data_IF_975194639951
#
_entry.id   IF_975194639951
#
_cell.length_a   1.000
_cell.length_b   1.000
_cell.length_c   1.000
_cell.angle_alpha   90.00
_cell.angle_beta   90.00
_cell.angle_gamma   90.00
#
_symmetry.space_group_name_H-M   'P 1'
#
loop_
_entity.id
_entity.type
_entity.pdbx_description
1 polymer ?
#
# COMPACT_ATOMS: atom_id res chain seq x y z
N UNK A 1 5.15 -29.16 -2.32
CA UNK A 1 5.54 -27.55 -2.76
C UNK A 1 5.91 -27.03 -1.45
N UNK A 2 6.99 -26.57 -1.38
CA UNK A 2 7.24 -25.66 0.35
C UNK A 2 6.26 -24.46 0.32
N UNK A 3 6.43 -23.66 1.64
CA UNK A 3 5.73 -22.73 1.32
C UNK A 3 6.43 -21.22 0.92
N UNK A 4 7.83 -21.40 1.11
CA UNK A 4 8.30 -20.19 0.28
C UNK A 4 8.36 -20.39 -1.47
N UNK A 5 8.33 -21.54 -1.76
CA UNK A 5 7.97 -21.44 -3.32
C UNK A 5 7.16 -21.38 -3.73
N UNK A 6 5.87 -20.88 -2.94
CA UNK A 6 4.01 -20.22 -3.25
C UNK A 6 4.34 -18.87 -3.28
N UNK A 7 5.55 -18.70 -2.50
CA UNK A 7 5.99 -17.27 -2.37
C UNK A 7 7.04 -16.61 -2.95
N UNK A 8 8.19 -17.46 -2.84
CA UNK A 8 9.09 -16.51 -4.07
C UNK A 8 9.36 -17.56 -4.78
N UNK A 9 9.19 -18.36 -5.84
CA UNK A 9 9.20 -19.15 -6.40
C UNK A 9 10.03 -19.25 -7.55
N UNK A 10 11.29 -20.40 -7.85
CA UNK A 10 12.21 -20.21 -8.60
C UNK A 10 12.03 -19.51 -10.45
N UNK A 11 10.79 -19.58 -10.77
CA UNK A 11 10.70 -18.92 -11.85
C UNK A 11 9.53 -18.08 -11.86
N UNK A 12 9.38 -16.97 -12.33
CA UNK A 12 8.34 -16.28 -12.66
C UNK A 12 7.74 -16.65 -13.45
N UNK A 13 6.35 -16.83 -13.58
CA UNK A 13 5.75 -17.23 -14.66
C UNK A 13 4.32 -16.73 -14.41
N UNK A 14 2.94 -17.20 -15.37
CA UNK A 14 1.83 -17.25 -15.28
C UNK A 14 0.94 -17.60 -14.98
N UNK A 15 1.49 -18.76 -14.00
CA UNK A 15 0.65 -19.96 -13.86
C UNK A 15 0.09 -19.77 -12.05
N UNK A 16 -0.83 -19.26 -12.19
CA UNK A 16 -1.40 -18.64 -10.53
C UNK A 16 -2.62 -20.18 -9.94
N UNK A 17 -1.71 -20.85 -8.48
CA UNK A 17 -2.26 -22.08 -8.31
C UNK A 17 -3.48 -21.39 -7.46
N UNK A 18 -2.93 -20.01 -7.04
CA UNK A 18 -4.14 -20.31 -5.76
C UNK A 18 -5.46 -19.83 -5.94
N UNK A 19 -6.36 -19.42 -4.76
CA UNK A 19 -7.68 -18.74 -4.95
C UNK A 19 -7.83 -17.75 -5.77
N UNK A 20 -8.95 -17.73 -6.83
CA UNK A 20 -9.33 -16.74 -7.60
C UNK A 20 -9.93 -15.36 -6.78
N UNK A 21 -10.55 -15.47 -6.00
CA UNK A 21 -10.73 -14.36 -4.88
C UNK A 21 -9.53 -13.18 -4.31
N UNK A 22 -8.89 -14.13 -4.41
CA UNK A 22 -7.17 -13.13 -4.22
C UNK A 22 -6.35 -12.72 -5.36
N UNK A 23 -6.66 -13.45 -6.30
CA UNK A 23 -6.40 -12.52 -7.61
C UNK A 23 -7.31 -11.18 -7.64
N UNK A 24 -8.67 -11.31 -7.44
CA UNK A 24 -9.32 -10.77 -7.25
C UNK A 24 -9.51 -9.23 -6.03
N UNK A 25 -8.81 -9.91 -5.11
CA UNK A 25 -7.97 -8.83 -3.86
C UNK A 25 -7.16 -8.06 -3.96
N UNK A 26 -6.16 -8.71 -5.14
CA UNK A 26 -4.78 -8.02 -5.57
C UNK A 26 -5.17 -7.01 -6.49
N UNK A 27 -5.70 -7.54 -7.79
CA UNK A 27 -6.53 -5.92 -8.34
C UNK A 27 -7.46 -4.62 -7.82
N UNK A 28 -8.45 -5.34 -6.69
CA UNK A 28 -8.60 -4.64 -5.84
C UNK A 28 -8.06 -3.15 -5.11
N UNK A 29 -6.68 -3.98 -4.06
CA UNK A 29 -5.73 -3.31 -3.97
C UNK A 29 -5.04 -2.31 -4.60
N UNK A 30 -4.58 -3.10 -5.99
CA UNK A 30 -3.53 -1.98 -7.06
C UNK A 30 -4.71 -1.05 -7.36
N UNK A 31 -5.52 -0.94 -7.54
CA UNK A 31 -6.86 -0.20 -8.32
C UNK A 31 -6.80 1.02 -7.02
N UNK A 32 -6.77 0.53 -6.27
CA UNK A 32 -7.53 1.52 -4.66
C UNK A 32 -5.91 2.24 -4.31
N UNK A 33 -4.87 1.55 -4.48
CA UNK A 33 -3.57 2.14 -4.23
C UNK A 33 -2.75 3.17 -5.22
N UNK A 34 -3.43 2.45 -6.56
CA UNK A 34 -3.16 3.44 -7.49
C UNK A 34 -3.90 4.53 -7.73
N UNK A 35 -4.97 4.76 -6.94
CA UNK A 35 -6.03 5.78 -7.19
C UNK A 35 -5.18 7.05 -5.86
N UNK A 36 -4.64 6.13 -4.50
CA UNK A 36 -4.11 6.78 -3.28
C UNK A 36 -2.69 7.52 -3.97
N UNK A 37 -2.20 6.71 -4.31
CA UNK A 37 -1.08 7.25 -5.53
C UNK A 37 -0.73 8.63 -6.21
N UNK A 38 -1.64 8.56 -7.06
CA UNK A 38 -2.13 9.82 -7.54
C UNK A 38 -2.22 10.96 -7.14
N UNK A 39 -3.46 10.71 -5.76
CA UNK A 39 -3.70 12.08 -4.82
C UNK A 39 -2.54 12.22 -4.43
N UNK A 40 -1.52 11.75 -3.33
CA UNK A 40 -0.30 12.38 -3.56
C UNK A 40 0.81 12.52 -4.37
N UNK A 41 0.49 12.01 -5.48
CA UNK A 41 1.78 12.94 -6.07
C UNK A 41 0.96 13.80 -7.11
N UNK A 42 -0.53 14.15 -7.39
CA UNK A 42 -0.55 15.36 -7.85
C UNK A 42 -1.36 16.17 -7.50
N UNK A 43 -2.04 16.00 -5.76
CA UNK A 43 -2.67 17.08 -5.36
C UNK A 43 -2.40 18.06 -5.00
N UNK A 44 -2.30 19.34 -4.91
CA UNK A 44 -1.08 20.57 -4.99
C UNK A 44 -1.15 20.34 -2.88
N UNK A 45 -1.77 20.02 -1.95
CA UNK A 45 -1.51 19.17 -0.88
C UNK A 45 -1.03 18.31 -0.63
N UNK A 46 -0.91 17.41 -2.05
CA UNK A 46 -0.16 15.84 -1.54
C UNK A 46 -1.35 15.41 -0.79
N UNK A 47 -2.73 15.43 -1.06
CA UNK A 47 -3.38 15.37 0.00
C UNK A 47 -3.71 14.72 1.41
N UNK A 48 -2.01 15.71 2.13
CA UNK A 48 -2.00 15.24 3.38
C UNK A 48 -2.99 16.79 4.39
N UNK A 49 -3.55 17.87 3.70
CA UNK A 49 -4.42 18.67 4.43
C UNK A 49 -5.94 18.16 4.02
N UNK A 50 -6.03 18.09 2.84
CA UNK A 50 -7.34 17.92 2.53
C UNK A 50 -7.96 16.43 2.63
N UNK A 51 -7.39 15.31 3.06
CA UNK A 51 -7.73 14.37 3.02
C UNK A 51 -7.01 13.55 4.15
N UNK A 52 -5.65 13.73 4.78
CA UNK A 52 -5.22 13.17 5.92
C UNK A 52 -5.16 14.08 7.21
N UNK A 53 -5.91 15.16 6.99
CA UNK A 53 -6.25 16.23 8.24
C UNK A 53 -5.01 16.49 8.45
N UNK A 54 -3.93 16.82 8.45
CA UNK A 54 -3.45 17.31 8.80
C UNK A 54 -3.42 18.91 8.68
N UNK A 55 -2.70 19.52 10.11
CA UNK A 55 -2.58 21.03 10.00
C UNK A 55 -1.50 21.60 8.78
N UNK A 56 -2.40 22.72 8.84
CA UNK A 56 -1.37 23.93 7.44
C UNK A 56 -0.63 24.47 8.79
N UNK A 57 1.08 24.33 8.47
CA UNK A 57 1.90 25.03 9.10
C UNK A 57 2.00 26.61 8.99
N UNK A 58 2.19 27.22 9.72
CA UNK A 58 3.05 28.75 9.18
C UNK A 58 4.36 29.01 9.73
N UNK A 59 4.43 29.75 8.67
CA UNK A 59 6.16 29.73 8.94
C UNK A 59 6.68 30.85 7.15
N UNK A 60 7.75 31.19 7.26
CA UNK A 60 8.58 31.96 6.26
C UNK A 60 10.20 31.13 6.09
N UNK A 61 10.30 30.85 4.83
CA UNK A 61 9.67 30.19 4.16
C UNK A 61 8.55 29.35 4.77
N UNK A 62 7.23 29.37 3.57
CA UNK A 62 6.31 28.05 3.74
C UNK A 62 6.92 27.18 3.62
N UNK A 63 6.48 26.76 5.17
CA UNK A 63 7.29 24.65 5.45
C UNK A 63 6.55 24.04 4.54
N UNK A 64 5.33 24.04 4.12
CA UNK A 64 3.89 23.01 3.60
C UNK A 64 4.68 22.66 2.31
N UNK A 65 4.91 23.79 1.54
CA UNK A 65 5.80 23.55 0.19
C UNK A 65 6.90 22.55 -0.19
N UNK A 66 7.37 22.16 1.39
CA UNK A 66 8.53 21.26 1.39
C UNK A 66 7.95 19.93 1.51
N UNK A 67 6.67 19.86 2.82
CA UNK A 67 6.47 18.69 3.25
C UNK A 67 5.49 18.11 2.09
N UNK A 68 4.61 19.11 0.80
CA UNK A 68 4.38 18.41 0.19
C UNK A 68 4.63 17.81 -1.37
N UNK A 69 5.81 18.39 -1.12
CA UNK A 69 6.95 18.16 -2.41
C UNK A 69 7.57 16.58 -1.99
N UNK A 70 7.47 16.41 -0.75
CA UNK A 70 7.86 14.78 0.14
C UNK A 70 6.79 13.72 0.15
N UNK A 71 5.86 14.83 0.30
CA UNK A 71 4.01 13.85 -0.38
C UNK A 71 4.06 13.44 -1.50
N UNK A 72 4.47 14.14 -2.49
CA UNK A 72 4.65 14.14 -4.22
C UNK A 72 5.57 12.97 -4.19
N UNK A 73 6.45 12.81 -3.61
CA UNK A 73 7.75 11.95 -3.79
C UNK A 73 6.85 10.61 -3.37
N UNK A 74 6.39 10.40 -2.02
CA UNK A 74 5.94 9.53 -1.30
C UNK A 74 4.90 8.74 -2.40
N UNK A 75 4.39 9.50 -3.05
CA UNK A 75 2.88 9.47 -4.18
C UNK A 75 3.48 8.45 -5.33
N UNK A 76 4.85 8.64 -5.55
CA UNK A 76 5.89 8.82 -6.73
C UNK A 76 5.89 7.59 -6.46
N UNK A 77 7.16 7.01 -5.35
CA UNK A 77 7.50 5.32 -4.85
C UNK A 77 5.98 4.51 -4.80
N UNK A 78 4.93 4.91 -4.02
CA UNK A 78 3.72 4.15 -4.45
C UNK A 78 3.30 3.99 -5.95
N UNK A 79 3.55 4.55 -6.59
CA UNK A 79 2.85 4.35 -8.41
C UNK A 79 3.66 3.73 -8.68
N UNK A 80 4.57 3.75 -8.26
CA UNK A 80 5.85 2.45 -8.69
C UNK A 80 6.13 0.89 -8.67
N UNK A 81 5.43 1.05 -6.96
CA UNK A 81 5.07 0.09 -6.79
C UNK A 81 3.86 -0.32 -7.24
N UNK A 82 2.82 -0.06 -7.31
CA UNK A 82 1.47 -0.09 -8.49
C UNK A 82 1.53 -1.00 -9.27
N UNK A 83 2.72 -0.30 -10.04
CA UNK A 83 3.34 -1.13 -12.20
C UNK A 83 3.92 -2.19 -11.53
N UNK A 84 4.55 -2.37 -10.87
CA UNK A 84 4.85 -3.57 -10.26
C UNK A 84 3.85 -5.04 -9.96
N UNK A 85 2.71 -4.11 -9.49
CA UNK A 85 1.81 -5.32 -8.90
C UNK A 85 1.37 -5.31 -10.47
N UNK A 86 0.68 -4.25 -10.90
CA UNK A 86 -0.26 -4.55 -12.52
C UNK A 86 0.85 -5.48 -13.22
N UNK A 87 2.26 -5.35 -13.37
CA UNK A 87 3.50 -6.33 -14.09
C UNK A 87 2.76 -7.88 -13.55
N UNK A 88 3.09 -8.01 -12.43
CA UNK A 88 2.33 -8.89 -11.59
C UNK A 88 0.89 -10.09 -12.63
N UNK A 89 0.36 -8.75 -11.75
CA UNK A 89 -1.22 -9.18 -12.68
C UNK A 89 -1.41 -9.58 -14.18
N UNK A 90 -0.48 -8.60 -14.81
CA UNK A 90 -0.52 -9.39 -16.07
C UNK A 90 0.36 -10.58 -16.52
N UNK A 91 1.49 -10.80 -16.21
CA UNK A 91 2.59 -11.65 -16.76
C UNK A 91 2.73 -12.40 -15.54
N UNK A 92 3.40 -12.33 -14.67
CA UNK A 92 3.69 -12.89 -13.37
C UNK A 92 2.73 -13.18 -12.38
N UNK A 93 1.59 -14.15 -12.39
CA UNK A 93 0.61 -14.00 -11.69
C UNK A 93 0.98 -15.17 -10.51
N UNK A 94 2.26 -15.66 -10.48
CA UNK A 94 2.93 -16.71 -9.59
C UNK A 94 2.97 -16.08 -8.34
N UNK A 95 3.47 -14.45 -8.48
CA UNK A 95 3.98 -14.07 -7.64
C UNK A 95 3.03 -13.30 -7.08
N UNK A 96 1.95 -13.52 -6.83
CA UNK A 96 0.69 -12.71 -6.58
C UNK A 96 0.56 -12.72 -4.65
N UNK A 97 0.94 -14.16 -4.26
CA UNK A 97 1.09 -14.33 -2.46
C UNK A 97 2.63 -13.06 -2.14
N UNK A 98 3.45 -12.94 -2.87
CA UNK A 98 4.66 -12.26 -2.70
C UNK A 98 4.46 -10.42 -2.49
N UNK A 99 3.33 -9.97 -3.43
CA UNK A 99 2.60 -8.76 -3.69
C UNK A 99 1.96 -8.92 -2.90
N UNK A 100 0.81 -9.04 -1.72
CA UNK A 100 0.68 -9.61 -0.96
C UNK A 100 1.39 -9.33 0.69
N UNK A 101 2.46 -10.01 0.66
CA UNK A 101 3.27 -9.79 1.87
C UNK A 101 3.95 -8.24 1.73
N UNK A 102 4.57 -8.10 0.53
CA UNK A 102 5.27 -6.74 0.24
C UNK A 102 3.82 -5.24 1.27
N UNK A 103 2.40 -5.75 0.36
CA UNK A 103 1.78 -4.93 1.06
C UNK A 103 1.61 -5.15 2.26
N UNK A 104 1.46 -6.06 2.94
CA UNK A 104 1.66 -6.71 4.52
C UNK A 104 2.35 -5.54 5.29
N UNK A 105 3.76 -5.81 4.84
CA UNK A 105 4.87 -5.06 5.23
C UNK A 105 4.84 -3.50 5.15
N UNK A 106 4.71 -2.86 4.45
CA UNK A 106 4.04 -1.47 3.85
C UNK A 106 2.89 -0.99 4.95
N UNK A 107 1.96 -2.13 5.24
CA UNK A 107 0.84 -1.26 5.75
C UNK A 107 1.09 -1.46 7.30
N UNK A 108 1.75 -2.56 7.43
CA UNK A 108 2.59 -2.82 9.28
C UNK A 108 3.85 -2.21 9.24
N UNK A 109 4.38 -1.35 8.98
CA UNK A 109 5.56 -0.83 8.63
C UNK A 109 5.32 0.84 9.53
N UNK A 110 4.39 1.56 8.84
CA UNK A 110 3.32 2.17 9.17
C UNK A 110 3.18 2.75 10.34
N UNK A 111 2.32 2.31 11.01
CA UNK A 111 2.43 2.25 12.62
C UNK A 111 3.54 2.04 13.42
N UNK A 112 3.80 0.65 13.23
CA UNK A 112 5.18 -0.28 13.92
C UNK A 112 6.66 0.32 13.60
N UNK A 113 6.74 1.12 12.33
CA UNK A 113 8.26 1.24 12.29
C UNK A 113 7.98 2.90 12.14
N UNK A 114 7.66 3.77 11.10
CA UNK A 114 7.20 4.89 10.66
C UNK A 114 6.87 5.75 12.46
N UNK A 115 5.39 5.34 13.00
CA UNK A 115 4.95 5.57 13.93
C UNK A 115 5.94 5.45 15.30
N UNK A 116 6.25 4.79 15.50
CA UNK A 116 7.37 4.40 16.96
C UNK A 116 8.62 5.34 17.14
N UNK A 117 9.37 5.49 15.16
CA UNK A 117 10.21 6.51 15.32
C UNK A 117 10.32 7.98 14.94
N UNK A 118 9.29 7.99 15.01
CA UNK A 118 8.51 9.59 14.27
C UNK A 118 7.05 9.59 14.98
N UNK A 119 6.48 9.81 15.94
CA UNK A 119 5.02 9.74 16.80
C UNK A 119 4.98 11.51 16.31
N UNK A 120 3.41 11.18 15.91
CA UNK A 120 2.81 12.90 15.72
C UNK A 120 1.73 12.41 16.78
N UNK A 121 1.98 13.81 17.78
CA UNK A 121 0.63 14.12 19.01
C UNK A 121 -0.98 14.72 17.61
N UNK A 122 -1.52 14.50 18.84
CA UNK A 122 -2.86 15.23 18.37
C UNK A 122 -2.84 16.63 17.70
N UNK A 123 -2.03 17.54 18.05
CA UNK A 123 -1.22 18.69 17.36
C UNK A 123 -1.24 19.17 16.06
N UNK A 124 -0.74 17.81 15.06
CA UNK A 124 -0.29 17.44 14.18
C UNK A 124 -1.37 17.31 13.69
N UNK A 125 -3.14 17.05 13.66
CA UNK A 125 -4.20 17.08 13.07
C UNK A 125 -5.25 17.85 13.46
N UNK A 126 -6.63 17.84 12.25
CA UNK A 126 -7.23 18.84 12.53
C UNK A 126 -8.49 17.84 12.81
N UNK A 127 -8.24 16.73 12.49
CA UNK A 127 -9.59 15.34 12.71
C UNK A 127 -8.68 14.14 12.67
N UNK A 128 -9.79 13.24 11.61
CA UNK A 128 -9.24 11.68 11.93
C UNK A 128 -8.68 11.41 10.64
N UNK A 129 -7.36 11.08 10.40
CA UNK A 129 -6.78 10.49 9.17
C UNK A 129 -7.18 9.04 8.64
N UNK A 130 -8.01 9.26 7.62
CA UNK A 130 -8.79 8.00 6.82
C UNK A 130 -7.30 6.93 6.88
N UNK A 131 -6.35 7.15 6.72
CA UNK A 131 -4.91 6.48 6.65
C UNK A 131 -4.72 5.51 7.50
N UNK A 132 -5.11 6.35 8.81
CA UNK A 132 -4.89 5.64 10.51
C UNK A 132 -6.08 4.64 10.76
N UNK A 133 -7.23 4.90 10.77
CA UNK A 133 -7.92 4.43 11.09
C UNK A 133 -8.24 2.52 9.80
N UNK A 134 -7.72 3.26 8.60
CA UNK A 134 -7.38 1.98 7.54
C UNK A 134 -6.80 0.93 7.94
N UNK A 135 -5.70 1.67 8.19
CA UNK A 135 -4.82 -0.02 8.73
C UNK A 135 -5.51 -1.30 9.62
N UNK A 136 -6.04 -1.40 10.18
CA UNK A 136 -6.49 -2.63 10.70
C UNK A 136 -7.17 -2.98 9.36
N UNK A 137 -8.27 -2.42 8.95
CA UNK A 137 -9.10 -3.29 7.82
C UNK A 137 -8.11 -3.16 6.68
N UNK A 138 -7.57 -2.81 6.13
CA UNK A 138 -6.22 -3.09 5.12
C UNK A 138 -5.32 -4.30 5.95
N UNK A 139 -4.68 -4.14 6.54
CA UNK A 139 -4.22 -5.39 7.21
C UNK A 139 -5.26 -6.65 7.32
N UNK A 140 -6.08 -6.89 7.97
CA UNK A 140 -6.89 -8.12 8.17
C UNK A 140 -7.70 -8.48 6.82
N UNK A 141 -7.97 -7.53 5.83
CA UNK A 141 -8.00 -7.48 4.15
C UNK A 141 -7.12 -8.57 3.47
N UNK A 142 -5.92 -7.79 3.56
CA UNK A 142 -4.64 -8.25 2.67
C UNK A 142 -3.78 -9.62 3.70
N UNK A 143 -4.23 -9.83 5.12
CA UNK A 143 -4.26 -11.34 5.65
C UNK A 143 -4.89 -12.32 5.21
N UNK A 144 -6.04 -11.69 4.99
CA UNK A 144 -6.96 -12.89 4.55
C UNK A 144 -6.78 -13.23 3.39
N UNK A 145 -6.28 -12.28 1.86
CA UNK A 145 -5.96 -12.86 0.56
C UNK A 145 -5.29 -13.26 0.55
N UNK A 146 -3.58 -13.20 1.59
CA UNK A 146 -2.64 -13.57 1.55
C UNK A 146 -2.50 -15.04 1.93
N UNK A 147 -3.64 -15.59 2.77
CA UNK A 147 -3.61 -17.15 3.17
C UNK A 147 -4.76 -17.62 2.14
N UNK A 148 -5.57 -17.09 1.62
CA UNK A 148 -6.72 -17.49 -0.08
C UNK A 148 -5.27 -17.57 -0.98
N UNK A 149 -4.59 -17.23 -0.97
CA UNK A 149 -3.98 -17.01 -2.01
C UNK A 149 -2.41 -17.83 -2.10
N UNK A 150 -2.44 -18.45 -0.82
CA UNK A 150 -1.40 -19.52 -0.92
C UNK A 150 -1.93 -21.21 -0.62
N UNK A 151 -3.38 -20.93 -0.49
CA UNK A 151 -4.33 -21.84 -0.77
C UNK A 151 -4.34 -22.39 -2.21
N UNK A 152 -4.17 -24.31 -2.77
CA UNK A 152 -4.25 -24.29 -4.24
C UNK A 152 -5.56 -24.26 -4.62
N UNK A 153 -6.41 -24.03 -5.22
CA UNK A 153 -7.58 -24.00 -5.80
C UNK A 153 -7.63 -25.16 -6.30
N UNK A 154 -8.56 -25.90 -5.76
CA UNK A 154 -9.24 -27.26 -6.59
C UNK A 154 -10.11 -26.37 -7.94
N UNK A 155 -9.50 -26.63 -9.09
CA UNK A 155 -10.11 -26.47 -10.49
C UNK A 155 -9.80 -27.48 -11.01
#
# INVERSE_FOLDING_TARGET
>A
MQLIDKILPSEANNKYLGNRIALFGLIFTTCLMTWRSCVHLLYQDAGLNSIGSFIIFEGIPDPNQMIYMLGSVWGLQQLIFCLVNIVVLFRYRNLIPLMYILWLLEWLARPLVVGLLHPLGEEYFTGTTPGIVGVPFAVGFLTLMLILSLKSSKH
#
